data_IF_435296002424
#
_entry.id   IF_435296002424
#
_cell.length_a   1.000
_cell.length_b   1.000
_cell.length_c   1.000
_cell.angle_alpha   90.00
_cell.angle_beta   90.00
_cell.angle_gamma   90.00
#
_symmetry.space_group_name_H-M   'P 1'
#
loop_
_entity.id
_entity.type
_entity.pdbx_description
1 polymer ?
#
# COMPACT_ATOMS: atom_id res chain seq x y z
N UNK A 1 6.01 2.65 -16.73
CA UNK A 1 5.59 3.01 -15.70
C UNK A 1 5.78 3.79 -14.42
N UNK A 2 4.74 4.17 -13.77
CA UNK A 2 4.89 5.34 -12.57
C UNK A 2 4.52 4.95 -11.41
N UNK A 3 5.56 5.68 -10.22
CA UNK A 3 5.27 4.84 -8.69
C UNK A 3 4.67 5.71 -8.43
N UNK A 4 3.03 5.92 -7.70
CA UNK A 4 2.64 6.79 -7.21
C UNK A 4 3.00 6.62 -5.73
N UNK A 5 3.72 8.10 -5.46
CA UNK A 5 4.55 7.57 -4.24
C UNK A 5 3.96 7.89 -2.58
N UNK A 6 4.00 6.93 -1.86
CA UNK A 6 3.30 7.11 -0.69
C UNK A 6 3.15 8.15 0.61
N UNK A 7 4.25 9.08 0.15
CA UNK A 7 3.87 10.26 1.04
C UNK A 7 2.90 11.33 0.03
N UNK A 8 2.38 11.25 -1.21
CA UNK A 8 1.13 11.98 -1.53
C UNK A 8 0.03 11.42 -1.31
N UNK A 9 -0.57 11.11 -2.41
CA UNK A 9 -1.96 11.07 -1.97
C UNK A 9 -2.37 9.48 -3.27
N UNK A 10 -3.65 8.69 -3.25
CA UNK A 10 -4.11 8.11 -4.05
C UNK A 10 -5.06 9.11 -4.97
N UNK A 11 -4.25 8.99 -5.94
CA UNK A 11 -4.55 9.82 -7.31
C UNK A 11 -5.75 9.42 -7.54
N UNK A 12 -6.91 10.87 -8.23
CA UNK A 12 -7.66 11.16 -8.63
C UNK A 12 -7.86 9.98 -9.81
N UNK A 13 -9.25 9.15 -9.99
CA UNK A 13 -9.49 8.56 -10.78
C UNK A 13 -9.36 8.27 -12.39
N UNK A 14 -8.89 9.75 -12.88
CA UNK A 14 -8.56 10.18 -13.86
C UNK A 14 -7.32 10.00 -13.99
N UNK A 15 -6.32 9.83 -13.27
CA UNK A 15 -5.32 9.48 -13.38
C UNK A 15 -4.65 8.00 -14.05
N UNK A 16 -5.39 7.36 -13.40
CA UNK A 16 -5.69 5.73 -13.10
C UNK A 16 -6.36 5.26 -14.67
N UNK A 17 -7.30 6.12 -15.08
CA UNK A 17 -8.13 6.30 -16.45
C UNK A 17 -6.86 6.31 -17.39
N UNK A 18 -6.36 7.20 -17.55
CA UNK A 18 -5.45 7.72 -18.33
C UNK A 18 -4.08 6.61 -18.16
N UNK A 19 -3.68 6.63 -17.37
CA UNK A 19 -2.52 4.82 -17.45
C UNK A 19 -3.18 3.84 -17.98
N UNK A 20 -4.40 3.42 -17.35
CA UNK A 20 -5.40 2.30 -18.38
C UNK A 20 -5.00 2.43 -20.08
N UNK A 21 -5.36 3.40 -20.45
CA UNK A 21 -5.77 3.99 -21.79
C UNK A 21 -4.25 3.74 -22.62
N UNK A 22 -3.14 4.61 -21.67
CA UNK A 22 -2.00 4.60 -22.38
C UNK A 22 -1.13 3.62 -22.14
N UNK A 23 -1.48 2.54 -21.45
CA UNK A 23 -0.86 1.36 -21.17
C UNK A 23 0.67 1.21 -20.27
N UNK A 24 0.13 2.53 -19.32
CA UNK A 24 1.75 2.67 -18.45
C UNK A 24 1.18 2.04 -16.94
N UNK A 25 1.74 1.39 -16.81
CA UNK A 25 1.79 0.28 -15.41
C UNK A 25 2.31 1.39 -14.56
N UNK A 26 1.10 1.23 -13.26
CA UNK A 26 1.24 1.88 -11.58
C UNK A 26 1.43 0.99 -11.16
N UNK A 27 2.65 1.16 -10.24
CA UNK A 27 3.06 0.77 -9.15
C UNK A 27 2.45 1.69 -7.90
N UNK A 28 1.48 1.32 -7.06
CA UNK A 28 0.87 2.33 -5.99
C UNK A 28 1.22 1.86 -4.57
N UNK A 29 1.83 3.15 -3.57
CA UNK A 29 1.86 2.89 -2.49
C UNK A 29 1.02 2.92 -1.55
N UNK A 30 0.99 2.50 -0.42
CA UNK A 30 -0.05 3.11 0.31
C UNK A 30 0.30 4.11 0.94
N UNK A 31 -0.64 5.47 1.79
CA UNK A 31 -0.19 6.42 2.19
C UNK A 31 0.87 6.56 3.35
N UNK A 32 2.06 5.53 3.25
CA UNK A 32 3.03 5.85 4.57
C UNK A 32 4.46 6.26 3.86
N UNK A 33 5.33 6.70 4.63
CA UNK A 33 6.71 7.45 3.41
C UNK A 33 7.59 7.95 4.85
N UNK A 34 8.63 7.32 4.83
CA UNK A 34 9.70 8.14 5.79
C UNK A 34 9.61 8.15 6.67
N UNK A 35 8.89 6.92 7.54
CA UNK A 35 7.88 7.95 9.18
C UNK A 35 8.32 6.18 9.85
N UNK A 36 7.79 6.63 11.29
CA UNK A 36 7.18 5.47 12.52
C UNK A 36 6.06 5.78 12.32
N UNK A 37 4.75 4.89 12.27
CA UNK A 37 3.58 5.17 12.31
C UNK A 37 3.26 4.10 13.73
N UNK A 38 2.15 4.77 14.25
CA UNK A 38 1.41 3.90 15.61
C UNK A 38 1.00 2.59 14.70
N UNK A 39 0.66 1.52 15.50
CA UNK A 39 0.64 0.12 15.78
C UNK A 39 -0.78 -0.39 16.92
N UNK A 40 -1.11 0.91 17.52
CA UNK A 40 -2.64 0.28 18.21
C UNK A 40 -3.39 0.43 17.77
N UNK A 41 -4.51 -0.25 18.02
CA UNK A 41 -5.42 -1.60 17.11
C UNK A 41 -6.57 -0.01 16.75
N UNK A 42 -6.82 1.16 17.36
CA UNK A 42 -7.48 2.69 16.87
C UNK A 42 -7.14 2.77 15.19
N UNK A 43 -5.69 3.02 15.39
CA UNK A 43 -5.23 3.36 14.45
C UNK A 43 -5.43 2.43 13.21
N UNK A 44 -4.66 1.04 13.67
CA UNK A 44 -4.73 0.04 12.64
C UNK A 44 -5.93 -0.03 11.87
N UNK A 45 -7.71 -0.18 12.97
CA UNK A 45 -8.47 -0.06 12.35
C UNK A 45 -8.76 0.99 11.31
N UNK A 46 -8.74 2.25 11.67
CA UNK A 46 -8.54 3.15 10.32
C UNK A 46 -7.42 2.92 9.21
N UNK A 47 -6.31 2.39 8.99
CA UNK A 47 -5.79 2.15 7.86
C UNK A 47 -6.59 0.91 7.28
N UNK A 48 -6.94 0.03 8.21
CA UNK A 48 -7.45 -0.73 7.32
C UNK A 48 -8.76 -0.30 6.49
N UNK A 49 -9.64 0.45 7.39
CA UNK A 49 -10.93 0.57 6.90
C UNK A 49 -10.28 1.55 5.42
N UNK A 50 -9.55 2.69 5.06
CA UNK A 50 -8.59 3.52 4.23
C UNK A 50 -8.15 2.26 3.15
N UNK A 51 -7.48 1.61 3.48
CA UNK A 51 -6.91 0.66 2.48
C UNK A 51 -8.44 -0.38 1.09
N UNK A 52 -9.14 -0.93 2.22
CA UNK A 52 -10.28 -1.66 1.73
C UNK A 52 -11.27 -0.63 0.84
N UNK A 53 -11.25 0.84 1.44
CA UNK A 53 -12.01 1.94 0.26
C UNK A 53 -10.90 2.11 -1.00
N UNK A 54 -9.70 2.08 -0.95
CA UNK A 54 -8.94 2.81 -2.09
C UNK A 54 -8.30 1.25 -2.97
N UNK A 55 -8.35 -0.04 -2.16
CA UNK A 55 -8.22 -1.07 -2.80
C UNK A 55 -9.57 -1.41 -3.87
N UNK A 56 -10.76 -1.27 -2.83
CA UNK A 56 -11.89 -1.74 -3.86
C UNK A 56 -12.10 -0.34 -5.19
N UNK A 57 -12.08 1.10 -4.95
CA UNK A 57 -11.40 2.05 -5.76
C UNK A 57 -10.60 1.23 -6.67
N UNK A 58 -9.61 1.22 -6.76
CA UNK A 58 -8.32 0.94 -7.54
C UNK A 58 -8.38 -0.19 -8.47
N UNK A 59 -8.77 -1.42 -7.57
CA UNK A 59 -9.05 -3.02 -8.37
C UNK A 59 -9.46 -2.72 -9.85
N UNK A 60 -10.30 -2.10 -10.16
CA UNK A 60 -11.08 -2.10 -11.81
C UNK A 60 -10.25 -1.20 -12.92
N UNK A 61 -8.68 -1.03 -12.08
CA UNK A 61 -7.91 -0.31 -12.91
C UNK A 61 -6.74 -1.41 -13.46
N UNK A 62 -6.58 -1.57 -14.59
CA UNK A 62 -5.26 -3.01 -14.95
C UNK A 62 -4.29 -2.06 -15.21
N UNK A 63 -4.10 -0.92 -14.93
CA UNK A 63 -2.63 -0.16 -14.50
C UNK A 63 -2.39 -0.65 -13.30
N UNK A 64 -3.19 -0.24 -12.69
CA UNK A 64 -2.36 -0.79 -11.03
C UNK A 64 -1.87 -2.61 -11.04
N UNK A 65 -0.70 -2.51 -11.30
CA UNK A 65 -0.29 -3.88 -11.22
C UNK A 65 0.98 -4.46 -9.68
N UNK A 66 0.97 -3.61 -8.88
CA UNK A 66 1.70 -4.16 -7.72
C UNK A 66 1.50 -2.66 -6.47
N UNK A 67 1.28 -3.20 -5.27
CA UNK A 67 0.92 -2.18 -4.10
C UNK A 67 2.03 -2.54 -3.26
N UNK A 68 2.26 -1.18 -2.73
CA UNK A 68 3.58 -1.45 -2.03
C UNK A 68 3.12 -0.91 -0.49
N UNK A 69 3.51 -1.59 0.63
CA UNK A 69 3.31 -1.18 2.06
C UNK A 69 3.63 0.66 2.42
N UNK A 70 4.82 0.91 2.02
CA UNK A 70 5.33 2.42 2.61
C UNK A 70 6.10 2.69 1.66
N UNK A 71 7.21 3.63 1.78
CA UNK A 71 8.02 4.26 1.50
C UNK A 71 9.17 4.62 2.78
N UNK A 72 10.46 3.77 2.27
CA UNK A 72 11.64 4.12 3.42
C UNK A 72 11.60 4.20 4.59
N UNK A 73 10.48 3.53 5.23
CA UNK A 73 10.19 3.35 6.57
C UNK A 73 10.92 2.31 7.45
N UNK A 74 11.03 1.11 6.78
CA UNK A 74 12.43 0.17 7.19
C UNK A 74 13.90 1.16 7.48
N UNK A 75 13.80 1.55 6.28
CA UNK A 75 15.15 2.64 6.06
C UNK A 75 15.18 3.39 7.24
N UNK A 76 14.11 4.24 7.60
CA UNK A 76 14.03 5.28 8.61
C UNK A 76 13.90 4.80 10.38
N UNK A 77 13.50 2.89 9.82
CA UNK A 77 13.89 2.84 11.52
C UNK A 77 15.18 1.93 11.47
N UNK A 78 16.14 1.85 10.44
CA UNK A 78 17.35 1.16 10.41
C UNK A 78 18.44 2.77 10.94
N UNK A 79 18.22 3.93 10.12
CA UNK A 79 18.91 5.13 10.33
C UNK A 79 18.63 5.50 11.79
N UNK A 80 17.42 5.60 12.62
CA UNK A 80 17.32 5.80 13.81
C UNK A 80 17.63 5.17 14.84
N UNK A 81 17.80 3.72 14.14
CA UNK A 81 17.89 2.40 15.24
C UNK A 81 17.05 1.96 15.81
N UNK A 82 15.79 2.22 15.62
CA UNK A 82 14.24 1.83 16.08
C UNK A 82 14.26 0.09 16.38
N UNK A 83 14.41 -0.50 17.21
CA UNK A 83 14.36 -1.82 17.25
C UNK A 83 12.97 -2.53 17.00
N UNK A 84 13.20 -3.75 16.37
CA UNK A 84 12.03 -3.79 15.74
C UNK A 84 10.40 -4.51 16.81
N UNK A 85 10.93 -4.12 17.94
CA UNK A 85 9.84 -4.44 19.06
C UNK A 85 8.73 -3.41 18.94
N UNK A 86 9.75 -2.19 18.77
CA UNK A 86 9.39 -1.12 18.96
C UNK A 86 8.70 0.00 17.10
N UNK A 87 9.48 -0.58 16.21
CA UNK A 87 8.47 -0.31 15.11
C UNK A 87 7.07 -1.20 14.67
N UNK A 88 6.15 -0.05 15.26
CA UNK A 88 4.62 -0.83 15.53
C UNK A 88 4.64 -0.77 14.16
N UNK A 89 4.58 -0.46 13.11
CA UNK A 89 4.16 0.05 11.49
C UNK A 89 4.52 -1.42 10.95
N UNK A 90 5.06 -2.00 11.51
CA UNK A 90 5.74 -3.51 10.77
C UNK A 90 4.21 -4.27 11.04
N UNK A 91 3.52 -4.51 11.68
CA UNK A 91 1.95 -4.60 11.76
C UNK A 91 0.57 -4.56 10.32
N UNK A 92 1.16 -2.88 10.26
CA UNK A 92 0.39 -2.63 9.12
C UNK A 92 1.27 -3.38 7.95
N UNK A 93 2.21 -3.24 7.69
CA UNK A 93 3.12 -3.95 6.30
C UNK A 93 3.04 -4.74 6.25
N UNK A 94 2.98 -6.12 7.19
CA UNK A 94 3.58 -7.57 7.20
C UNK A 94 2.35 -8.13 7.21
N UNK A 95 0.99 -7.44 8.02
CA UNK A 95 -0.37 -8.53 8.06
C UNK A 95 -1.23 -7.68 7.58
N UNK A 96 -1.76 -6.39 7.81
CA UNK A 96 -2.86 -5.51 7.73
C UNK A 96 -3.18 -5.77 5.89
N UNK A 97 -2.14 -4.84 5.58
CA UNK A 97 -2.25 -4.69 3.80
C UNK A 97 -2.14 -5.48 3.22
N UNK A 98 -1.54 -6.85 3.54
CA UNK A 98 -1.48 -7.97 2.05
C UNK A 98 -3.03 -8.67 2.96
N UNK A 99 -3.44 -8.49 3.79
CA UNK A 99 -4.70 -9.62 4.08
C UNK A 99 -6.23 -8.32 3.39
N UNK A 100 -5.70 -7.63 3.56
CA UNK A 100 -6.95 -6.55 3.03
C UNK A 100 -6.67 -6.86 1.22
N UNK A 101 -5.27 -7.01 1.02
CA UNK A 101 -5.34 -7.37 -0.50
C UNK A 101 -6.06 -8.99 -0.78
N UNK A 102 -5.53 -9.68 -0.03
CA UNK A 102 -6.03 -11.03 -0.54
C UNK A 102 -7.52 -11.04 0.02
N UNK A 103 -7.80 -10.45 0.68
CA UNK A 103 -9.85 -10.74 1.03
C UNK A 103 -10.80 -10.00 0.16
N UNK A 104 -9.65 -8.87 -0.67
CA UNK A 104 -10.54 -8.45 -1.85
C UNK A 104 -10.34 -8.33 -3.25
N UNK A 105 -8.98 -9.43 -3.18
CA UNK A 105 -8.69 -10.08 -4.76
C UNK A 105 -8.80 -11.94 -4.63
N UNK A 106 -8.58 -12.46 -4.04
CA UNK A 106 -8.99 -13.93 -3.43
C UNK A 106 -10.77 -14.50 -4.39
N UNK A 107 -10.94 -14.06 -4.89
CA UNK A 107 -12.14 -14.58 -5.65
C UNK A 107 -11.96 -15.88 -6.65
N UNK A 108 -12.92 -16.06 -7.09
CA UNK A 108 -13.31 -17.53 -8.03
C UNK A 108 -11.79 -17.52 -9.16
N UNK A 109 -11.60 -16.36 -9.70
CA UNK A 109 -10.91 -15.99 -10.42
C UNK A 109 -9.54 -15.48 -10.52
N UNK A 110 -9.25 -15.32 -9.23
CA UNK A 110 -8.33 -14.14 -8.54
C UNK A 110 -6.82 -14.59 -9.38
N UNK A 111 -6.19 -13.57 -9.83
CA UNK A 111 -4.45 -13.54 -9.69
C UNK A 111 -4.61 -12.91 -8.59
N UNK A 112 -3.66 -13.19 -7.42
CA UNK A 112 -2.96 -12.32 -6.45
C UNK A 112 -2.33 -11.01 -7.14
N UNK A 113 -2.91 -10.37 -6.69
CA UNK A 113 -2.17 -8.78 -7.29
C UNK A 113 -0.91 -9.18 -6.37
N UNK A 114 0.37 -8.29 -6.92
CA UNK A 114 1.79 -8.63 -6.38
C UNK A 114 1.61 -7.42 -4.82
N UNK A 115 2.43 -8.08 -4.29
CA UNK A 115 2.43 -6.92 -2.27
C UNK A 115 3.61 -6.89 -2.17
N UNK A 116 4.31 -6.04 -2.17
CA UNK A 116 5.55 -5.95 -1.23
C UNK A 116 5.31 -4.74 0.08
N UNK A 117 5.90 -5.58 1.50
CA UNK A 117 5.84 -4.40 2.45
C UNK A 117 6.51 -3.30 2.98
N UNK A 118 7.59 -3.04 1.61
CA UNK A 118 8.02 -1.55 1.38
C UNK A 118 8.92 -1.19 0.31
N UNK A 119 8.85 -0.53 -0.31
CA UNK A 119 9.88 0.22 -1.14
C UNK A 119 10.90 0.51 -0.30
N UNK A 120 12.64 0.12 -0.66
CA UNK A 120 13.44 0.81 0.11
C UNK A 120 13.42 2.23 0.57
#
# INVERSE_FOLDING_TARGET
MVRVWGGGIYEHDWFYQECDLLGIMVWQDFMFACGQYPGDDEFVADVRAEAEQNVHRLKKHPSVVIYAGNNEDYQTRDEYKIPRDQFYACKIYEEVLPQVLADIYSGEESTTIAYIPGSP
#
